data_IF_013795751971
#
_entry.id   IF_013795751971
#
_cell.length_a   1.000
_cell.length_b   1.000
_cell.length_c   1.000
_cell.angle_alpha   90.00
_cell.angle_beta   90.00
_cell.angle_gamma   90.00
#
_symmetry.space_group_name_H-M   'P 1'
#
loop_
_entity.id
_entity.type
_entity.pdbx_description
1 polymer ?
#
# COMPACT_ATOMS: atom_id res chain seq x y z
N UNK A 1 -16.48 -17.88 34.25
CA UNK A 1 -16.60 -16.09 34.46
C UNK A 1 -15.56 -15.97 32.90
N UNK A 2 -14.35 -16.17 33.15
CA UNK A 2 -13.59 -15.76 31.60
C UNK A 2 -14.15 -16.15 30.64
N UNK A 3 -14.42 -17.40 29.98
CA UNK A 3 -15.08 -17.80 28.90
C UNK A 3 -16.02 -17.31 28.01
N UNK A 4 -17.11 -17.00 29.82
CA UNK A 4 -18.88 -16.42 29.20
C UNK A 4 -18.05 -14.94 28.61
N UNK A 5 -17.31 -14.00 29.19
CA UNK A 5 -16.54 -12.82 29.10
C UNK A 5 -16.26 -12.67 28.29
N UNK A 6 -15.01 -13.86 26.93
CA UNK A 6 -14.77 -13.90 25.59
C UNK A 6 -15.86 -14.32 24.75
N UNK A 7 -16.81 -15.39 25.18
CA UNK A 7 -18.01 -15.23 24.08
C UNK A 7 -18.67 -14.41 24.01
N UNK A 8 -19.50 -13.27 25.19
CA UNK A 8 -20.07 -12.31 25.23
C UNK A 8 -19.45 -11.10 24.22
N UNK A 9 -18.26 -11.03 24.29
CA UNK A 9 -17.08 -9.96 23.89
C UNK A 9 -16.94 -9.82 22.48
N UNK A 10 -16.95 -11.51 21.88
CA UNK A 10 -16.60 -11.48 20.37
C UNK A 10 -17.68 -10.67 19.64
N UNK A 11 -18.66 -10.99 20.06
CA UNK A 11 -19.58 -11.14 18.94
C UNK A 11 -20.41 -9.38 18.65
N UNK A 12 -19.32 -8.57 19.49
CA UNK A 12 -19.92 -7.39 18.91
C UNK A 12 -19.03 -6.63 18.61
N UNK A 13 -18.09 -6.80 17.68
CA UNK A 13 -16.94 -6.12 16.98
C UNK A 13 -17.37 -5.58 16.06
N UNK A 14 -17.20 -4.42 15.61
CA UNK A 14 -17.53 -3.00 14.42
C UNK A 14 -16.43 -3.53 14.40
N UNK A 15 -16.29 -3.21 12.97
CA UNK A 15 -14.79 -3.46 11.56
C UNK A 15 -15.52 -2.98 10.18
N UNK A 16 -14.72 -1.50 10.04
CA UNK A 16 -14.68 -0.97 8.26
C UNK A 16 -14.02 -0.90 8.09
N UNK A 17 -13.74 -0.31 6.39
CA UNK A 17 -12.39 0.56 6.05
C UNK A 17 -12.90 1.94 5.60
N UNK A 18 -12.17 2.79 5.90
CA UNK A 18 -12.02 4.24 4.92
C UNK A 18 -10.88 4.72 4.40
N UNK A 19 -11.01 5.48 3.51
CA UNK A 19 -10.00 6.13 3.42
C UNK A 19 -9.98 7.90 4.01
N UNK A 20 -8.25 8.38 4.22
CA UNK A 20 -8.44 9.08 4.81
C UNK A 20 -7.73 10.72 4.05
N UNK A 21 -7.82 11.42 2.99
CA UNK A 21 -7.36 12.41 2.55
C UNK A 21 -6.50 13.04 3.76
N UNK A 22 -5.78 13.46 3.44
CA UNK A 22 -4.36 13.94 4.51
C UNK A 22 -4.96 15.58 4.53
N UNK A 23 -5.45 15.74 5.77
CA UNK A 23 -5.80 17.28 6.03
C UNK A 23 -7.57 17.12 6.43
N UNK A 24 -7.84 16.31 5.44
CA UNK A 24 -9.38 16.08 5.90
C UNK A 24 -10.17 15.10 6.76
N UNK A 25 -11.15 15.69 7.38
CA UNK A 25 -11.85 14.41 8.36
C UNK A 25 -12.63 13.96 8.20
N UNK A 26 -12.68 12.74 8.33
CA UNK A 26 -13.96 11.59 7.54
C UNK A 26 -14.10 11.09 9.18
N UNK A 27 -15.75 10.79 9.27
CA UNK A 27 -16.41 10.07 10.29
C UNK A 27 -16.76 8.32 10.04
N UNK A 28 -16.54 7.56 11.24
CA UNK A 28 -16.47 5.88 11.26
C UNK A 28 -17.03 5.75 12.60
N UNK A 29 -17.98 4.67 12.41
CA UNK A 29 -18.87 4.62 14.28
C UNK A 29 -19.37 5.91 14.74
N UNK A 30 -18.98 6.73 14.58
CA UNK A 30 -18.94 8.44 14.97
C UNK A 30 -17.53 8.59 15.79
N UNK A 31 -16.78 8.35 15.18
CA UNK A 31 -15.29 9.03 15.22
C UNK A 31 -15.02 9.61 14.48
N UNK A 32 -14.31 10.91 14.63
CA UNK A 32 -13.77 12.24 13.47
C UNK A 32 -12.29 11.28 13.46
N UNK A 33 -11.94 11.28 12.07
CA UNK A 33 -10.88 10.58 11.90
C UNK A 33 -9.82 11.88 10.96
N UNK A 34 -8.91 12.60 11.56
CA UNK A 34 -8.06 13.32 10.45
C UNK A 34 -6.68 12.76 9.78
N UNK A 35 -6.06 12.20 9.02
CA UNK A 35 -4.73 11.73 8.79
C UNK A 35 -4.23 13.31 8.71
N UNK A 36 -3.01 13.32 9.75
CA UNK A 36 -1.69 14.73 9.71
C UNK A 36 -0.64 14.49 9.03
N UNK A 37 -0.41 13.39 8.44
CA UNK A 37 0.92 12.50 7.82
C UNK A 37 1.94 11.61 7.94
N UNK A 38 2.67 11.34 8.32
CA UNK A 38 3.37 10.00 8.64
C UNK A 38 5.00 10.65 8.97
N UNK A 39 5.50 9.88 10.29
CA UNK A 39 7.09 10.09 10.02
C UNK A 39 7.46 8.93 9.69
N UNK A 40 8.93 8.86 9.44
CA UNK A 40 9.82 7.51 9.13
C UNK A 40 10.09 7.43 10.76
N UNK A 41 10.35 6.55 11.47
CA UNK A 41 10.73 5.82 12.35
C UNK A 41 12.83 5.77 12.73
N UNK A 42 13.21 6.61 13.30
CA UNK A 42 14.64 6.46 13.37
C UNK A 42 15.30 4.99 13.28
N UNK A 43 16.74 5.02 12.80
CA UNK A 43 16.87 3.89 12.09
C UNK A 43 16.14 2.66 12.38
N UNK A 44 14.97 2.73 11.44
CA UNK A 44 14.05 1.15 11.20
C UNK A 44 13.71 2.08 9.78
N UNK A 45 13.33 0.73 9.30
CA UNK A 45 12.67 0.68 7.84
C UNK A 45 11.01 0.79 7.80
N UNK A 46 10.53 1.49 9.38
CA UNK A 46 9.27 1.46 9.85
C UNK A 46 8.51 3.18 9.77
N UNK A 47 7.36 3.10 9.63
CA UNK A 47 6.86 4.44 9.30
C UNK A 47 5.41 4.80 10.14
N UNK A 48 5.30 5.47 10.81
CA UNK A 48 4.13 5.56 12.00
C UNK A 48 2.71 6.90 11.05
N UNK A 49 1.91 6.72 10.84
CA UNK A 49 1.20 7.51 10.28
C UNK A 49 0.48 8.00 11.40
N UNK A 50 -0.09 9.21 11.72
CA UNK A 50 -0.26 10.18 12.15
C UNK A 50 -2.11 10.21 12.25
N UNK A 51 -2.42 9.96 12.98
CA UNK A 51 -4.38 10.03 12.91
C UNK A 51 -4.73 10.63 14.07
N UNK A 52 -5.18 12.44 14.21
CA UNK A 52 -5.88 13.09 14.99
C UNK A 52 -7.40 12.18 14.86
N UNK A 53 -7.68 11.14 16.31
CA UNK A 53 -8.66 10.68 16.34
C UNK A 53 -9.66 11.39 17.04
N UNK A 54 -11.13 12.00 17.37
CA UNK A 54 -11.74 12.87 17.74
C UNK A 54 -13.20 12.01 18.12
N UNK A 55 -14.03 12.23 19.41
CA UNK A 55 -15.16 11.81 19.83
C UNK A 55 -15.88 12.35 21.26
N UNK A 56 -16.81 12.96 20.59
CA UNK A 56 -17.25 14.32 21.30
C UNK A 56 -16.11 15.05 22.07
N UNK A 57 -16.36 15.55 23.43
CA UNK A 57 -15.58 16.40 23.80
C UNK A 57 -13.58 15.63 24.19
N UNK A 58 -13.07 14.40 23.37
CA UNK A 58 -12.24 14.04 23.81
C UNK A 58 -11.40 14.10 22.40
N UNK A 59 -10.66 13.85 22.60
CA UNK A 59 -9.59 13.94 21.19
C UNK A 59 -7.35 13.34 21.70
N UNK A 60 -7.67 11.88 20.58
CA UNK A 60 -6.13 12.19 20.53
C UNK A 60 -5.55 11.43 19.21
N UNK A 61 -4.12 12.02 19.42
CA UNK A 61 -3.61 11.41 18.11
C UNK A 61 -2.73 9.71 18.68
N UNK A 62 -3.20 8.98 17.46
CA UNK A 62 -2.79 7.33 17.28
C UNK A 62 -1.67 7.27 16.12
N UNK A 63 -1.18 6.19 16.12
CA UNK A 63 -0.01 6.43 14.81
C UNK A 63 0.11 4.63 14.97
N UNK A 64 -0.58 4.22 13.66
CA UNK A 64 -0.68 3.13 13.28
C UNK A 64 1.02 2.79 12.37
N UNK A 65 1.46 2.01 12.57
CA UNK A 65 2.35 1.56 11.62
C UNK A 65 2.87 0.47 9.84
N UNK A 66 3.81 1.16 9.43
CA UNK A 66 3.41 -0.15 8.20
C UNK A 66 4.60 0.25 7.42
N UNK A 67 5.27 -0.56 6.73
CA UNK A 67 6.46 -1.10 6.62
C UNK A 67 6.74 -2.35 5.74
N UNK A 68 7.68 -1.91 4.75
CA UNK A 68 8.06 -3.64 4.27
C UNK A 68 9.06 -4.86 4.72
N UNK A 69 9.13 -5.46 5.22
CA UNK A 69 9.68 -6.31 5.52
C UNK A 69 10.61 -6.76 5.06
N UNK A 70 12.12 -6.66 5.15
CA UNK A 70 13.25 -7.30 4.37
C UNK A 70 13.36 -8.66 4.03
N UNK A 71 13.07 -9.22 5.10
CA UNK A 71 13.10 -10.69 5.06
C UNK A 71 12.22 -11.33 4.49
N UNK A 72 11.13 -10.84 3.79
CA UNK A 72 9.89 -11.57 2.92
C UNK A 72 9.60 -10.54 1.80
N UNK A 73 10.22 -9.76 1.72
CA UNK A 73 9.46 -8.30 0.91
C UNK A 73 8.06 -8.26 0.89
N UNK A 74 7.46 -8.49 1.88
CA UNK A 74 5.83 -8.20 2.37
C UNK A 74 5.47 -6.91 3.21
N UNK A 75 4.29 -6.36 2.90
CA UNK A 75 3.95 -5.18 3.43
C UNK A 75 3.47 -5.73 4.94
N UNK A 76 3.88 -5.21 6.11
CA UNK A 76 3.95 -5.44 7.21
C UNK A 76 2.96 -3.90 8.23
N UNK A 77 2.02 -4.92 8.91
CA UNK A 77 1.24 -3.63 9.50
C UNK A 77 0.71 -3.63 10.76
N UNK A 78 1.14 -2.57 11.42
CA UNK A 78 0.93 -2.85 13.79
C UNK A 78 -0.33 -1.80 13.49
N UNK A 79 -1.51 -1.93 14.34
CA UNK A 79 -2.07 -1.37 14.50
C UNK A 79 -2.11 -0.47 16.03
N UNK A 80 -2.77 1.21 15.72
CA UNK A 80 -2.88 1.57 16.83
C UNK A 80 -4.24 1.45 17.69
N UNK A 81 -3.90 1.66 18.73
CA UNK A 81 -5.01 1.86 20.06
C UNK A 81 -5.27 3.07 20.61
N UNK A 82 -6.70 3.62 20.71
CA UNK A 82 -6.93 4.43 21.56
C UNK A 82 -7.62 4.05 22.84
N UNK A 83 -7.23 3.54 24.16
CA UNK A 83 -8.13 2.81 24.96
C UNK A 83 -8.95 4.06 25.28
N UNK A 84 -10.38 3.40 25.82
CA UNK A 84 -11.52 3.70 26.37
C UNK A 84 -11.96 3.15 27.60
N UNK A 85 -12.41 4.05 28.87
CA UNK A 85 -13.01 2.68 29.58
C UNK A 85 -14.16 1.64 29.09
N UNK A 86 -14.90 1.72 28.42
CA UNK A 86 -15.94 1.09 27.53
C UNK A 86 -15.70 0.39 25.97
N UNK A 87 -15.03 1.12 25.02
CA UNK A 87 -14.43 0.69 24.24
C UNK A 87 -13.52 1.23 23.02
N UNK A 88 -12.35 0.24 23.34
CA UNK A 88 -11.72 0.62 22.31
C UNK A 88 -11.02 0.66 20.67
N UNK A 89 -10.83 2.07 20.53
CA UNK A 89 -10.80 2.04 19.52
C UNK A 89 -9.38 2.13 18.65
N UNK A 90 -9.50 1.02 17.81
CA UNK A 90 -8.32 0.31 16.87
C UNK A 90 -8.38 1.13 15.43
N UNK A 91 -7.09 1.65 15.15
CA UNK A 91 -6.64 1.91 13.97
C UNK A 91 -5.48 0.92 12.91
N UNK A 92 -6.17 0.07 12.05
CA UNK A 92 -5.13 -0.49 11.16
C UNK A 92 -4.67 0.04 10.15
N UNK A 93 -3.71 0.52 9.49
CA UNK A 93 -3.32 0.78 7.88
C UNK A 93 -3.12 -0.36 7.32
N UNK A 94 -3.76 0.33 5.60
CA UNK A 94 -3.62 -0.94 5.14
C UNK A 94 -2.81 -0.73 3.84
N UNK A 95 -3.09 0.96 3.36
CA UNK A 95 -2.31 1.33 2.42
C UNK A 95 -2.10 2.86 2.47
N UNK A 96 -1.42 2.99 1.75
CA UNK A 96 -1.16 4.65 2.18
C UNK A 96 -0.46 5.06 0.48
N UNK A 97 -1.09 5.87 -0.44
CA UNK A 97 -1.17 6.66 -1.51
C UNK A 97 -0.56 8.43 -1.11
N UNK A 98 0.92 8.36 -1.78
CA UNK A 98 1.79 9.94 -1.10
C UNK A 98 1.23 11.19 -1.73
N UNK A 99 0.19 11.03 -2.19
CA UNK A 99 0.14 12.46 -3.56
C UNK A 99 1.16 12.05 -4.54
N UNK A 100 1.94 11.92 -4.43
CA UNK A 100 3.16 11.88 -5.19
C UNK A 100 3.11 10.65 -6.11
N UNK A 101 2.85 10.94 -7.93
CA UNK A 101 3.24 10.14 -8.45
C UNK A 101 5.00 10.02 -8.16
N UNK A 102 5.45 8.43 -7.58
CA UNK A 102 6.57 8.34 -7.34
C UNK A 102 7.92 8.99 -8.24
N UNK A 103 8.50 9.90 -7.81
CA UNK A 103 9.31 11.20 -7.78
C UNK A 103 10.54 10.19 -8.60
N UNK A 104 10.22 9.25 -9.45
CA UNK A 104 12.12 8.74 -10.64
C UNK A 104 10.40 8.86 -11.96
N UNK A 105 9.01 9.06 -12.00
CA UNK A 105 8.65 9.37 -13.51
C UNK A 105 7.41 10.51 -13.48
N UNK A 106 8.06 11.62 -13.95
CA UNK A 106 7.02 12.67 -14.13
C UNK A 106 6.80 12.24 -15.85
N UNK A 107 5.61 11.49 -15.87
CA UNK A 107 4.54 11.08 -16.90
C UNK A 107 3.05 10.36 -16.49
N UNK A 108 2.48 9.90 -17.38
CA UNK A 108 0.87 9.02 -17.45
C UNK A 108 1.21 7.62 -16.91
N UNK A 109 0.94 7.55 -15.81
CA UNK A 109 0.68 6.08 -16.08
C UNK A 109 0.02 4.95 -16.84
N UNK A 110 0.09 4.22 -17.17
CA UNK A 110 -0.88 3.38 -17.92
C UNK A 110 -0.81 1.99 -17.59
N UNK A 111 -1.82 1.15 -17.75
CA UNK A 111 -2.02 -0.39 -17.59
C UNK A 111 -2.73 -0.50 -18.96
N UNK A 112 -2.26 -1.77 -19.72
CA UNK A 112 -2.78 -2.01 -20.88
C UNK A 112 -2.56 -3.76 -20.89
N UNK A 113 -3.71 -4.25 -21.29
CA UNK A 113 -3.89 -5.77 -21.73
C UNK A 113 -3.25 -5.82 -23.48
N UNK A 114 -3.47 -7.08 -23.56
CA UNK A 114 -2.82 -7.27 -24.94
C UNK A 114 -3.58 -7.08 -25.88
N UNK A 115 -3.37 -6.15 -26.86
CA UNK A 115 -4.55 -5.01 -27.55
C UNK A 115 -5.28 -4.31 -27.69
N UNK A 116 -4.89 -3.67 -25.97
CA UNK A 116 -5.92 -2.32 -25.63
C UNK A 116 -4.53 -1.28 -26.00
N UNK A 117 -5.49 -0.18 -26.27
CA UNK A 117 -4.69 1.41 -26.97
C UNK A 117 -5.05 2.27 -25.91
N UNK A 118 -4.08 3.11 -25.87
CA UNK A 118 -4.05 4.11 -25.05
C UNK A 118 -4.13 5.57 -26.22
N UNK A 119 -4.59 6.78 -26.18
CA UNK A 119 -4.10 7.76 -26.80
C UNK A 119 -3.38 8.76 -25.67
N UNK A 120 -2.53 9.56 -26.05
CA UNK A 120 -1.12 10.18 -25.41
C UNK A 120 -0.80 11.07 -26.24
N UNK A 121 -0.75 12.17 -25.86
CA UNK A 121 -0.76 13.51 -26.95
C UNK A 121 -1.09 13.49 -27.79
N UNK A 122 -2.49 12.86 -28.53
CA UNK A 122 -2.87 12.67 -29.79
C UNK A 122 -2.09 11.04 -30.25
N UNK A 123 -1.04 10.93 -30.36
CA UNK A 123 -0.33 9.34 -30.62
C UNK A 123 -1.47 7.88 -29.86
N UNK A 124 -1.66 7.25 -31.11
CA UNK A 124 -2.33 5.86 -30.33
C UNK A 124 -1.52 4.84 -30.19
N UNK A 125 -1.19 4.50 -28.68
CA UNK A 125 -0.27 3.82 -28.42
C UNK A 125 -0.75 2.02 -28.23
N UNK A 126 -0.69 1.20 -28.86
CA UNK A 126 -1.21 -0.25 -28.48
C UNK A 126 -0.38 -1.16 -28.03
N UNK A 127 -0.54 -1.84 -27.06
CA UNK A 127 -0.05 -2.92 -26.74
C UNK A 127 0.13 -4.56 -27.75
N UNK A 128 1.07 -5.04 -28.15
CA UNK A 128 0.66 -6.22 -29.12
C UNK A 128 1.11 -7.54 -28.71
N UNK A 129 2.13 -7.42 -27.70
CA UNK A 129 2.56 -8.59 -26.86
C UNK A 129 3.92 -8.02 -26.27
N UNK A 130 4.18 -9.19 -24.80
CA UNK A 130 5.49 -9.25 -24.42
C UNK A 130 6.60 -9.86 -25.83
N UNK A 131 7.86 -9.48 -25.79
CA UNK A 131 8.84 -10.48 -25.91
C UNK A 131 9.56 -11.09 -25.38
N UNK A 132 9.52 -12.32 -25.37
CA UNK A 132 10.25 -13.17 -24.66
C UNK A 132 11.30 -14.06 -25.41
N UNK A 133 12.62 -13.49 -24.61
CA UNK A 133 13.99 -14.06 -25.61
C UNK A 133 13.83 -15.19 -25.62
N UNK A 134 14.30 -16.62 -26.41
CA UNK A 134 14.21 -18.00 -25.69
C UNK A 134 15.02 -18.51 -24.91
N UNK A 135 15.67 -17.82 -24.30
CA UNK A 135 16.64 -18.03 -23.11
C UNK A 135 15.63 -17.75 -21.61
N UNK A 136 15.34 -16.60 -21.46
CA UNK A 136 14.86 -16.09 -20.73
C UNK A 136 13.57 -16.76 -20.15
N UNK A 137 13.02 -17.73 -20.54
CA UNK A 137 11.83 -18.88 -19.68
C UNK A 137 13.23 -19.43 -18.63
N UNK A 138 13.56 -20.24 -19.09
CA UNK A 138 14.63 -21.14 -18.83
C UNK A 138 15.46 -20.22 -17.20
N UNK A 139 16.11 -19.19 -17.97
CA UNK A 139 16.87 -18.48 -16.94
C UNK A 139 15.72 -17.44 -15.77
N UNK A 140 14.63 -17.29 -16.25
CA UNK A 140 13.45 -17.11 -14.89
C UNK A 140 13.38 -18.41 -14.08
N UNK A 141 13.04 -19.56 -14.67
CA UNK A 141 13.15 -20.92 -13.41
C UNK A 141 14.14 -21.03 -12.94
N UNK A 142 15.60 -20.91 -13.58
CA UNK A 142 17.11 -21.16 -12.79
C UNK A 142 17.58 -19.83 -11.92
N UNK A 143 16.69 -18.59 -11.72
CA UNK A 143 17.30 -17.75 -11.34
C UNK A 143 17.80 -16.71 -11.37
N UNK A 144 18.75 -17.06 -12.94
CA UNK A 144 19.50 -16.21 -13.91
C UNK A 144 18.98 -15.17 -14.09
N UNK A 145 19.72 -14.39 -14.58
CA UNK A 145 19.57 -13.30 -15.64
C UNK A 145 19.03 -13.37 -16.83
N UNK A 146 17.83 -12.50 -17.05
CA UNK A 146 16.71 -12.45 -17.92
C UNK A 146 16.54 -11.23 -18.72
N UNK A 147 15.92 -10.72 -19.96
CA UNK A 147 15.39 -9.59 -19.91
C UNK A 147 13.78 -9.78 -20.97
N UNK A 148 12.91 -8.94 -20.55
CA UNK A 148 11.63 -9.25 -21.15
C UNK A 148 11.45 -7.67 -21.94
N UNK A 149 11.03 -7.56 -23.11
CA UNK A 149 10.60 -6.56 -24.00
C UNK A 149 8.84 -6.35 -24.07
N UNK A 150 8.77 -5.19 -23.81
CA UNK A 150 6.61 -5.01 -24.38
C UNK A 150 6.22 -4.00 -26.09
N UNK A 151 6.08 -5.43 -26.68
CA UNK A 151 6.11 -4.65 -28.05
C UNK A 151 4.75 -3.63 -28.27
N UNK A 152 5.08 -2.38 -28.68
CA UNK A 152 4.39 -1.26 -28.36
C UNK A 152 4.49 -0.91 -29.88
N UNK A 153 3.34 -0.68 -30.30
CA UNK A 153 2.86 -0.03 -31.93
C UNK A 153 2.69 1.51 -31.76
N UNK A 154 2.66 2.52 -31.85
CA UNK A 154 2.95 4.03 -31.71
C UNK A 154 1.96 4.29 -32.76
N UNK A 155 1.16 5.14 -33.16
CA UNK A 155 0.47 5.49 -34.56
C UNK A 155 0.38 7.02 -34.25
N UNK A 156 1.22 7.76 -34.46
CA UNK A 156 1.11 9.01 -34.97
C UNK A 156 0.16 9.60 -35.23
N UNK A 157 -0.18 10.84 -34.62
CA UNK A 157 -1.61 11.29 -35.61
C UNK A 157 -1.60 11.81 -36.82
N UNK A 158 -0.03 12.21 -37.54
CA UNK A 158 -0.10 12.23 -39.15
C UNK A 158 0.36 10.98 -39.87
N UNK A 159 -0.26 9.70 -39.39
CA UNK A 159 -0.59 8.60 -39.64
C UNK A 159 0.97 7.33 -40.38
N UNK A 160 2.64 8.61 -39.27
CA UNK A 160 3.44 7.38 -39.27
C UNK A 160 2.73 6.51 -38.31
N UNK A 161 3.57 5.34 -37.79
CA UNK A 161 3.65 4.22 -36.61
C UNK A 161 5.23 3.49 -36.67
N UNK A 162 5.42 3.96 -35.50
CA UNK A 162 6.36 3.38 -34.67
C UNK A 162 6.69 2.14 -33.94
N UNK A 163 7.33 1.29 -34.29
CA UNK A 163 7.27 0.31 -33.20
C UNK A 163 8.53 0.46 -32.21
N UNK A 164 7.88 0.23 -30.90
CA UNK A 164 8.68 0.56 -29.51
C UNK A 164 8.93 -0.44 -28.40
N UNK A 165 10.07 -0.87 -28.00
CA UNK A 165 9.94 -2.11 -26.99
C UNK A 165 10.48 -1.28 -25.79
N UNK A 166 9.82 -1.03 -24.88
CA UNK A 166 10.64 -0.81 -23.59
C UNK A 166 10.40 -2.65 -22.87
N UNK A 167 12.32 -2.52 -21.77
CA UNK A 167 12.59 -3.91 -21.64
C UNK A 167 12.51 -3.63 -20.20
N UNK A 168 12.56 -4.27 -19.32
CA UNK A 168 12.49 -5.01 -18.22
C UNK A 168 13.87 -5.71 -18.11
N UNK A 169 14.59 -5.87 -17.04
CA UNK A 169 16.24 -6.53 -17.04
C UNK A 169 15.93 -7.21 -16.00
N UNK A 170 16.16 -8.69 -15.38
CA UNK A 170 16.55 -9.04 -14.16
C UNK A 170 18.08 -9.33 -14.23
N UNK A 171 18.75 -8.49 -13.22
CA UNK A 171 20.07 -9.22 -12.91
C UNK A 171 19.95 -9.64 -11.27
N UNK A 172 20.83 -10.59 -11.00
CA UNK A 172 21.16 -10.58 -9.46
C UNK A 172 19.62 -10.92 -9.38
N UNK A 173 18.55 -10.86 -9.63
CA UNK A 173 17.42 -10.80 -9.10
C UNK A 173 16.74 -9.40 -8.50
N UNK A 174 17.62 -8.55 -9.12
CA UNK A 174 17.11 -7.13 -8.76
C UNK A 174 16.81 -6.64 -10.71
N UNK A 175 15.71 -5.82 -10.63
CA UNK A 175 14.74 -5.85 -11.84
C UNK A 175 15.37 -4.42 -12.20
N UNK A 176 16.00 -3.86 -13.09
CA UNK A 176 15.96 -2.73 -13.49
C UNK A 176 15.39 -2.55 -15.00
N UNK A 177 14.73 -1.08 -15.52
CA UNK A 177 13.68 -1.04 -16.82
C UNK A 177 14.45 -0.02 -17.57
N UNK A 178 14.26 -0.37 -18.50
CA UNK A 178 15.10 0.60 -19.97
C UNK A 178 13.86 1.09 -20.19
N UNK A 179 13.70 2.17 -20.71
CA UNK A 179 12.82 3.33 -21.23
C UNK A 179 13.60 3.72 -22.59
N UNK A 180 12.43 3.48 -23.60
CA UNK A 180 12.71 3.82 -25.17
C UNK A 180 12.35 5.36 -25.23
N UNK A 181 13.09 5.75 -26.08
CA UNK A 181 12.76 7.22 -26.43
C UNK A 181 12.25 7.62 -28.11
N UNK A 182 10.84 8.43 -28.61
CA UNK A 182 10.75 8.18 -29.56
C UNK A 182 10.58 9.63 -29.80
N UNK A 183 12.01 10.20 -30.79
CA UNK A 183 12.27 11.67 -30.76
C UNK A 183 11.51 12.20 -31.31
N UNK A 184 10.60 11.68 -32.20
CA UNK A 184 9.41 12.20 -33.28
C UNK A 184 8.80 12.61 -33.39
N UNK A 185 8.54 12.08 -31.71
CA UNK A 185 7.31 12.16 -31.47
C UNK A 185 6.94 12.76 -29.60
N UNK A 186 8.34 13.28 -29.39
CA UNK A 186 8.40 13.75 -28.13
C UNK A 186 8.13 13.06 -26.94
N UNK A 187 8.04 11.85 -27.32
CA UNK A 187 7.86 10.75 -26.14
C UNK A 187 8.87 9.54 -25.48
N UNK A 188 8.74 9.18 -24.42
CA UNK A 188 9.47 7.84 -23.70
C UNK A 188 8.24 7.31 -23.00
N UNK A 189 8.93 6.18 -23.24
CA UNK A 189 7.83 4.57 -22.81
C UNK A 189 8.83 4.03 -21.99
N UNK A 190 8.40 3.93 -20.88
CA UNK A 190 8.68 3.05 -19.68
C UNK A 190 8.15 1.93 -19.60
N UNK A 191 8.79 0.99 -19.34
CA UNK A 191 7.88 0.00 -18.49
C UNK A 191 8.39 -0.30 -16.91
N UNK A 192 7.28 -0.55 -16.28
CA UNK A 192 7.10 -0.21 -14.94
C UNK A 192 6.95 -1.88 -13.99
N UNK A 193 5.82 -2.50 -14.78
CA UNK A 193 5.80 -3.76 -14.16
C UNK A 193 4.79 -4.74 -15.90
N UNK A 194 5.25 -5.70 -15.60
CA UNK A 194 4.73 -6.60 -15.95
C UNK A 194 4.03 -7.92 -15.09
N UNK A 195 2.73 -8.29 -14.97
CA UNK A 195 1.94 -9.27 -14.75
C UNK A 195 1.78 -10.16 -15.15
N UNK A 196 1.51 -11.60 -14.93
CA UNK A 196 1.07 -13.02 -15.18
C UNK A 196 -0.26 -13.52 -15.72
N UNK A 197 -1.00 -12.01 -16.13
CA UNK A 197 -2.29 -11.95 -16.20
C UNK A 197 -1.73 -12.06 -18.42
N UNK A 198 -0.85 -10.84 -18.29
CA UNK A 198 -0.38 -10.69 -19.55
C UNK A 198 -0.90 -9.01 -19.78
N UNK A 199 -0.52 -8.40 -18.58
CA UNK A 199 -1.06 -7.00 -18.55
C UNK A 199 0.29 -6.29 -18.24
N UNK A 200 0.72 -5.04 -18.62
CA UNK A 200 1.78 -4.02 -18.82
C UNK A 200 1.29 -2.95 -18.12
N UNK A 201 2.31 -2.23 -17.31
CA UNK A 201 2.21 -1.25 -16.67
C UNK A 201 3.50 -0.21 -16.93
N UNK A 202 2.71 1.05 -17.85
CA UNK A 202 3.67 1.39 -18.70
C UNK A 202 3.84 3.27 -17.89
N UNK A 203 4.73 4.05 -18.48
CA UNK A 203 5.00 5.52 -18.06
C UNK A 203 5.45 5.66 -19.12
N UNK A 204 4.38 7.39 -19.77
CA UNK A 204 4.56 8.05 -21.01
C UNK A 204 4.81 8.87 -20.31
N UNK A 205 5.78 9.80 -20.90
CA UNK A 205 6.29 11.12 -20.63
C UNK A 205 7.07 12.10 -21.96
N UNK A 206 7.23 13.29 -22.00
CA UNK A 206 6.96 14.00 -22.93
C UNK A 206 8.73 14.23 -22.85
N UNK A 207 9.70 13.87 -23.92
CA UNK A 207 11.16 14.10 -23.81
C UNK A 207 11.27 16.07 -23.22
N UNK A 208 10.15 16.79 -23.68
CA UNK A 208 10.11 18.27 -23.72
C UNK A 208 9.97 18.18 -22.28
N UNK A 209 9.35 17.48 -21.58
CA UNK A 209 8.72 17.89 -20.41
C UNK A 209 6.80 18.18 -20.67
N UNK A 210 6.13 17.15 -19.58
CA UNK A 210 4.73 17.32 -20.30
C UNK A 210 4.09 18.70 -19.50
N UNK A 211 3.20 19.37 -20.47
CA UNK A 211 2.57 20.50 -20.66
C UNK A 211 1.11 19.97 -19.63
N UNK A 212 1.41 19.90 -18.29
CA UNK A 212 0.47 19.75 -17.05
C UNK A 212 -0.67 20.45 -17.98
N UNK A 213 -1.64 19.43 -17.85
CA UNK A 213 -3.19 19.76 -17.45
C UNK A 213 -2.86 19.51 -16.11
N UNK A 214 -3.34 20.37 -15.37
CA UNK A 214 -3.32 20.88 -13.56
C UNK A 214 -4.48 19.87 -13.26
N UNK A 215 -4.28 18.52 -13.10
CA UNK A 215 -5.15 18.09 -12.23
C UNK A 215 -4.26 18.33 -10.74
N UNK A 216 -5.60 18.92 -9.92
CA UNK A 216 -5.12 19.36 -8.91
C UNK A 216 -4.21 18.18 -8.15
N UNK A 217 -3.47 18.90 -7.46
CA UNK A 217 -2.19 18.20 -6.44
C UNK A 217 -2.43 16.95 -6.04
N UNK A 218 -1.68 15.94 -6.18
CA UNK A 218 -2.58 14.27 -6.06
C UNK A 218 -2.21 14.23 -4.30
N UNK A 219 -3.41 13.79 -3.64
CA UNK A 219 -3.38 14.14 -2.40
C UNK A 219 -2.83 12.71 -1.73
N UNK A 220 -2.66 12.76 -0.67
CA UNK A 220 -1.85 12.01 0.19
C UNK A 220 -3.21 11.54 0.96
N UNK A 221 -3.47 10.26 0.51
CA UNK A 221 -4.81 9.03 0.95
C UNK A 221 -3.66 7.80 1.88
N UNK A 222 -4.20 7.99 3.11
CA UNK A 222 -4.55 6.42 4.31
C UNK A 222 -5.43 5.53 4.31
N UNK A 223 -5.45 4.59 3.23
CA UNK A 223 -6.37 3.88 3.89
C UNK A 223 -6.32 3.11 4.95
N UNK A 224 -7.45 3.03 6.32
CA UNK A 224 -7.20 2.33 7.04
C UNK A 224 -8.43 1.51 7.26
N UNK A 225 -8.46 0.29 8.50
CA UNK A 225 -9.44 -0.64 9.00
C UNK A 225 -9.63 0.13 10.52
N UNK A 226 -10.66 0.69 10.64
CA UNK A 226 -11.34 0.85 12.06
C UNK A 226 -11.58 -0.11 12.71
N UNK A 227 -11.73 -0.42 13.50
CA UNK A 227 -12.76 -1.39 14.70
C UNK A 227 -12.52 -0.88 15.89
N UNK A 228 -14.03 -1.70 16.77
CA UNK A 228 -14.54 -0.66 18.16
C UNK A 228 -14.69 -2.81 18.50
N UNK A 229 -13.74 -2.56 19.93
CA UNK A 229 -13.51 -3.50 20.97
C UNK A 229 -14.60 -3.51 22.46
N UNK A 230 -15.43 -3.65 22.37
CA UNK A 230 -16.16 -3.48 23.64
C UNK A 230 -15.64 -4.29 24.80
N UNK A 231 -15.36 -3.68 25.92
CA UNK A 231 -15.44 -4.31 27.58
C UNK A 231 -13.71 -5.26 26.77
N UNK A 232 -12.17 -5.01 26.40
CA UNK A 232 -11.47 -5.76 26.50
C UNK A 232 -10.82 -5.49 28.20
N UNK A 233 -10.96 -4.30 28.58
CA UNK A 233 -10.86 -4.07 29.84
C UNK A 233 -11.30 -5.62 30.85
N UNK A 234 -12.46 -6.04 30.82
CA UNK A 234 -13.09 -7.10 31.73
C UNK A 234 -12.35 -8.27 31.94
N UNK A 235 -11.78 -8.28 29.84
CA UNK A 235 -10.33 -9.46 29.80
C UNK A 235 -9.50 -9.54 30.70
N UNK A 236 -8.71 -8.36 30.85
CA UNK A 236 -7.41 -7.98 31.82
C UNK A 236 -7.93 -8.21 33.13
N UNK A 237 -8.71 -7.80 33.39
CA UNK A 237 -9.46 -7.71 34.63
C UNK A 237 -9.64 -9.44 35.53
N UNK A 238 -10.15 -9.86 34.59
CA UNK A 238 -9.97 -11.63 34.91
C UNK A 238 -8.50 -11.86 34.87
N UNK A 239 -8.06 -11.86 33.97
CA UNK A 239 -6.39 -12.21 34.03
C UNK A 239 -5.44 -11.43 35.00
N UNK A 240 -6.13 -10.52 36.05
CA UNK A 240 -5.34 -9.80 37.03
C UNK A 240 -5.92 -11.30 38.47
N UNK A 241 -7.20 -11.15 38.17
CA UNK A 241 -7.88 -12.00 39.31
C UNK A 241 -7.02 -13.48 39.12
N UNK A 242 -7.27 -14.17 38.15
CA UNK A 242 -6.16 -15.19 37.92
C UNK A 242 -5.16 -15.12 38.28
N UNK A 243 -3.96 -14.19 38.07
CA UNK A 243 -2.48 -14.15 38.59
C UNK A 243 -2.97 -13.93 40.05
N UNK A 244 -3.53 -12.97 40.72
CA UNK A 244 -3.57 -12.88 42.17
C UNK A 244 -4.35 -13.83 42.72
N UNK A 245 -5.30 -14.68 42.35
CA UNK A 245 -5.36 -16.50 42.93
C UNK A 245 -4.44 -17.32 43.01
N UNK A 246 -3.66 -17.08 41.87
CA UNK A 246 -2.52 -17.67 41.84
C UNK A 246 -1.31 -17.33 42.82
N UNK A 247 -1.22 -16.30 43.20
CA UNK A 247 -0.19 -15.44 44.21
C UNK A 247 -0.70 -16.28 45.26
N UNK A 248 -2.01 -15.85 46.15
CA UNK A 248 -2.52 -16.65 46.90
C UNK A 248 -2.55 -17.74 47.75
N UNK A 249 -2.74 -18.71 46.52
CA UNK A 249 -2.37 -20.03 46.42
C UNK A 249 -0.67 -20.45 46.56
N UNK A 250 -0.14 -19.82 46.26
CA UNK A 250 1.57 -20.52 46.06
C UNK A 250 1.75 -20.06 47.44
N UNK A 251 1.64 -18.81 47.80
CA UNK A 251 2.19 -18.29 48.94
C UNK A 251 1.34 -18.93 50.81
N UNK A 252 0.25 -19.95 50.20
CA UNK A 252 -0.70 -20.46 51.09
C UNK A 252 0.14 -21.63 51.53
N UNK A 253 0.40 -22.23 50.26
CA UNK A 253 1.04 -23.58 50.11
C UNK A 253 2.87 -23.45 50.65
N UNK A 254 3.09 -22.47 50.58
CA UNK A 254 4.59 -22.54 51.23
C UNK A 254 4.61 -22.09 52.77
N UNK A 255 3.31 -21.91 53.04
CA UNK A 255 3.08 -22.09 54.44
C UNK A 255 2.90 -23.05 55.18
N UNK A 256 2.25 -24.50 54.11
CA UNK A 256 1.85 -25.40 55.05
C UNK A 256 3.08 -26.56 54.39
N UNK A 257 3.73 -26.13 54.11
CA UNK A 257 5.34 -26.76 53.65
C UNK A 257 6.61 -26.27 54.55
#
# INVERSE_FOLDING_TARGET
LFLLGVVATGGFSEKDSIDLEKGKTASIFGYDLTFEGYNKIPNTEKFEFNIKVEKGNSSSTIAPIMFVSSMNNSLMREPAIWNRFTKDFYVTPLSYENGETQTKSAGKKVTLKKGESIDYQGDNIVFESFDFPADAMSAMMGGGNFTIGANLIVKAYGGKSYKVEPKMKSVDGKREFVPVEVKDLDLVVEMTNLDASGTVNLILRSLSGDKQEIVSAPKEVLSIEASIKPFINLVWSGVILMVIGFIISAVKRTKET
#
